data_IF_835752613904
#
_entry.id   IF_835752613904
#
_cell.length_a   1.000
_cell.length_b   1.000
_cell.length_c   1.000
_cell.angle_alpha   90.00
_cell.angle_beta   90.00
_cell.angle_gamma   90.00
#
_symmetry.space_group_name_H-M   'P 1'
#
loop_
_entity.id
_entity.type
_entity.pdbx_description
1 polymer ?
#
# COMPACT_ATOMS: atom_id res chain seq x y z
N UNK A 1 -2.15 15.05 7.88
CA UNK A 1 -2.96 13.99 8.70
C UNK A 1 -2.38 12.35 8.79
N UNK A 2 -2.01 12.24 9.75
CA UNK A 2 -1.64 10.62 9.78
C UNK A 2 -2.58 9.88 9.39
N UNK A 3 -1.99 9.14 8.47
CA UNK A 3 -2.93 8.05 7.99
C UNK A 3 -3.39 6.67 9.32
N UNK A 4 -4.35 7.33 10.05
CA UNK A 4 -4.49 6.66 11.14
C UNK A 4 -5.28 4.82 10.21
N UNK A 5 -4.93 4.09 11.11
CA UNK A 5 -5.41 3.05 10.07
C UNK A 5 -4.87 2.35 8.95
N UNK A 6 -3.00 2.64 8.48
CA UNK A 6 -2.75 1.85 7.19
C UNK A 6 -2.43 0.28 7.98
N UNK A 7 -2.83 -0.36 8.79
CA UNK A 7 -2.16 -1.95 9.17
C UNK A 7 -3.76 -2.24 9.16
N UNK A 8 -4.82 -1.63 9.91
CA UNK A 8 -6.46 -2.01 9.43
C UNK A 8 -7.09 -1.73 8.36
N UNK A 9 -6.61 -0.95 7.36
CA UNK A 9 -6.69 -1.14 5.83
C UNK A 9 -6.13 -2.12 4.53
N UNK A 10 -5.20 -2.65 5.30
CA UNK A 10 -4.27 -3.57 4.65
C UNK A 10 -4.95 -4.76 5.26
N UNK A 11 -5.39 -4.85 6.51
CA UNK A 11 -5.72 -6.13 6.85
C UNK A 11 -7.56 -6.36 6.30
N UNK A 12 -8.06 -4.92 5.75
CA UNK A 12 -9.22 -5.57 5.24
C UNK A 12 -9.09 -5.76 3.46
N UNK A 13 -8.04 -5.03 3.12
CA UNK A 13 -7.32 -5.40 1.56
C UNK A 13 -6.94 -6.93 1.90
N UNK A 14 -6.58 -7.51 2.66
CA UNK A 14 -5.76 -9.00 2.85
C UNK A 14 -7.16 -9.88 2.31
N UNK A 15 -8.04 -9.39 3.75
CA UNK A 15 -9.36 -10.11 3.66
C UNK A 15 -10.39 -10.36 2.62
N UNK A 16 -10.31 -8.98 1.52
CA UNK A 16 -11.05 -8.92 0.45
C UNK A 16 -10.13 -9.61 -0.49
N UNK A 17 -8.60 -10.36 -0.59
CA UNK A 17 -8.48 -11.15 -1.39
C UNK A 17 -7.32 -10.41 -2.38
N UNK A 18 -6.97 -9.09 -1.81
CA UNK A 18 -6.01 -8.18 -2.50
C UNK A 18 -4.58 -8.94 -2.39
N UNK A 19 -3.90 -8.90 -3.50
CA UNK A 19 -2.65 -9.37 -3.66
C UNK A 19 -1.64 -8.16 -4.17
N UNK A 20 -1.87 -7.08 -4.49
CA UNK A 20 -0.78 -5.84 -4.78
C UNK A 20 -1.63 -4.55 -4.70
N UNK A 21 -0.93 -3.96 -3.66
CA UNK A 21 -1.46 -2.87 -3.30
C UNK A 21 -0.20 -1.79 -3.89
N UNK A 22 -0.75 -0.31 -4.02
CA UNK A 22 -0.43 0.68 -4.05
C UNK A 22 -0.33 1.90 -3.21
N UNK A 23 0.91 1.95 -2.73
CA UNK A 23 1.11 3.41 -1.68
C UNK A 23 1.55 4.61 -2.06
N UNK A 24 1.26 5.56 -1.47
CA UNK A 24 1.80 7.37 -1.74
C UNK A 24 3.29 6.63 -0.77
N UNK A 25 3.99 7.34 -1.10
CA UNK A 25 5.27 7.64 -0.63
C UNK A 25 4.96 8.52 0.38
N UNK A 26 4.54 9.27 0.48
CA UNK A 26 4.21 10.05 2.00
C UNK A 26 3.33 9.17 3.40
N UNK A 27 3.46 7.96 2.90
CA UNK A 27 2.60 7.24 3.83
C UNK A 27 4.14 6.01 4.59
N UNK A 28 5.08 6.56 4.12
CA UNK A 28 6.37 5.51 4.50
C UNK A 28 7.05 5.85 5.92
N UNK A 29 6.55 7.02 6.97
CA UNK A 29 6.54 7.43 8.13
C UNK A 29 5.38 6.42 8.73
N UNK A 30 4.46 5.59 8.42
CA UNK A 30 3.63 4.78 9.03
C UNK A 30 4.04 3.38 8.88
N UNK A 31 5.01 3.47 8.20
CA UNK A 31 5.25 2.01 7.62
C UNK A 31 6.20 1.29 9.16
N UNK A 32 6.50 1.90 9.78
CA UNK A 32 6.94 1.01 11.25
C UNK A 32 5.75 0.93 11.55
N UNK A 33 5.08 1.25 11.50
CA UNK A 33 3.78 0.94 12.80
C UNK A 33 2.84 -0.18 12.04
N UNK A 34 3.25 -0.64 10.67
CA UNK A 34 2.33 -2.19 10.29
C UNK A 34 3.19 -3.53 10.80
N UNK A 35 2.44 -4.52 10.96
CA UNK A 35 3.35 -5.84 11.50
C UNK A 35 4.05 -5.99 9.76
N UNK A 36 5.09 -6.60 9.70
CA UNK A 36 5.72 -6.65 8.55
C UNK A 36 5.59 -8.14 8.14
N UNK A 37 5.05 -9.14 8.84
CA UNK A 37 3.90 -10.28 8.37
C UNK A 37 2.88 -9.82 7.49
N UNK A 38 2.25 -8.54 7.48
CA UNK A 38 1.07 -7.91 6.40
C UNK A 38 1.67 -7.29 5.69
N UNK A 39 2.54 -6.44 5.58
CA UNK A 39 3.06 -5.97 4.33
C UNK A 39 3.83 -7.22 3.31
N UNK A 40 4.27 -8.72 4.11
CA UNK A 40 4.93 -9.57 3.63
C UNK A 40 3.90 -10.03 2.39
N UNK A 41 2.52 -10.20 2.87
CA UNK A 41 1.42 -10.61 1.82
C UNK A 41 1.19 -10.19 1.00
N UNK A 42 1.44 -9.02 0.43
CA UNK A 42 0.78 -8.05 -0.79
C UNK A 42 2.25 -7.85 -1.17
N UNK A 43 2.23 -8.10 -2.61
CA UNK A 43 3.15 -6.91 -3.71
C UNK A 43 2.98 -5.52 -3.43
N UNK A 44 3.90 -4.88 -2.45
CA UNK A 44 3.69 -3.30 -2.85
C UNK A 44 4.59 -2.79 -3.09
N UNK A 45 4.07 -1.74 -4.41
CA UNK A 45 4.57 -0.55 -5.18
C UNK A 45 4.04 0.78 -4.76
N UNK A 46 5.14 1.36 -4.54
CA UNK A 46 5.27 2.31 -4.08
C UNK A 46 5.07 3.61 -5.19
N UNK A 47 4.02 4.77 -5.06
CA UNK A 47 3.97 5.81 -6.29
C UNK A 47 4.36 7.18 -5.57
N UNK A 48 4.90 8.35 -6.73
CA UNK A 48 5.39 9.48 -5.95
C UNK A 48 4.37 10.30 -6.50
N UNK A 49 3.64 10.42 -7.53
CA UNK A 49 2.82 11.16 -8.03
C UNK A 49 1.47 10.31 -8.72
N UNK A 50 0.48 11.36 -8.72
CA UNK A 50 -0.56 10.59 -9.47
C UNK A 50 -0.50 9.88 -10.86
N UNK A 51 0.08 10.04 -11.47
CA UNK A 51 0.62 9.73 -12.99
C UNK A 51 1.43 8.32 -12.52
N UNK A 52 2.13 8.06 -12.50
CA UNK A 52 2.76 6.79 -11.80
C UNK A 52 1.75 6.09 -10.72
N UNK A 53 1.19 6.20 -10.13
CA UNK A 53 -0.40 5.87 -9.53
C UNK A 53 -0.85 4.89 -10.54
N UNK A 54 -1.35 5.66 -11.94
CA UNK A 54 -2.04 4.96 -12.72
C UNK A 54 -1.44 4.27 -13.63
N UNK A 55 -0.21 4.45 -13.63
CA UNK A 55 0.08 3.66 -15.05
C UNK A 55 0.96 1.96 -14.47
N UNK A 56 1.06 2.28 -13.06
CA UNK A 56 1.36 0.68 -11.81
C UNK A 56 -0.07 0.07 -12.03
N UNK A 57 -1.25 0.80 -11.57
CA UNK A 57 -2.41 0.32 -11.08
C UNK A 57 -2.70 -0.59 -12.69
N UNK A 58 -2.83 0.12 -13.98
CA UNK A 58 -2.91 -0.46 -15.35
C UNK A 58 -1.76 -1.36 -15.59
N UNK A 59 -0.81 -1.70 -14.69
CA UNK A 59 0.49 -2.49 -15.53
C UNK A 59 1.31 -2.23 -16.52
N UNK A 60 1.29 -0.92 -17.07
CA UNK A 60 2.14 -0.53 -18.30
C UNK A 60 3.12 -0.05 -17.78
N UNK A 61 3.81 -0.63 -16.38
CA UNK A 61 5.74 -1.30 -16.37
C UNK A 61 5.95 -2.15 -15.78
#
# INVERSE_FOLDING_TARGET
MQVRNLAESLQVAFDAGAKKILLPMSIVGDIPGVPGELFAKFQTSFYSDPVDAVFKAIGVE
#
